data_IF_320271642581
#
_entry.id   IF_320271642581
#
_cell.length_a   1.000
_cell.length_b   1.000
_cell.length_c   1.000
_cell.angle_alpha   90.00
_cell.angle_beta   90.00
_cell.angle_gamma   90.00
#
_symmetry.space_group_name_H-M   'P 1'
#
loop_
_entity.id
_entity.type
_entity.pdbx_description
1 polymer ?
#
# COMPACT_ATOMS: atom_id res chain seq x y z
N UNK A 1 -7.13 -18.44 6.51
CA UNK A 1 -6.04 -18.78 7.09
C UNK A 1 -6.77 -18.35 8.85
N UNK A 2 -7.29 -17.27 8.91
CA UNK A 2 -7.84 -16.52 10.24
C UNK A 2 -9.22 -16.31 10.08
N UNK A 3 -9.80 -15.63 10.89
CA UNK A 3 -10.80 -14.82 11.15
C UNK A 3 -10.72 -13.18 11.03
N UNK A 4 -9.11 -12.70 11.13
CA UNK A 4 -8.95 -11.36 11.15
C UNK A 4 -8.49 -11.11 10.06
N UNK A 5 -8.50 -9.45 9.58
CA UNK A 5 -9.06 -8.57 8.46
C UNK A 5 -7.33 -8.35 8.50
N UNK A 6 -6.81 -8.20 9.57
CA UNK A 6 -5.58 -7.67 9.41
C UNK A 6 -4.80 -7.99 10.73
N UNK A 7 -3.40 -8.78 10.57
CA UNK A 7 -2.42 -8.99 11.45
C UNK A 7 -1.25 -7.91 10.94
N UNK A 8 -1.01 -7.33 12.42
CA UNK A 8 0.39 -6.83 12.66
C UNK A 8 1.69 -7.95 13.04
N UNK A 9 2.41 -7.66 12.51
CA UNK A 9 3.34 -8.49 13.26
C UNK A 9 4.69 -7.94 13.62
N UNK A 10 4.49 -8.37 15.03
CA UNK A 10 5.25 -7.52 15.54
C UNK A 10 6.91 -8.13 15.92
N UNK A 11 7.17 -9.12 15.30
CA UNK A 11 8.49 -9.94 15.74
C UNK A 11 9.28 -9.75 14.62
N UNK A 12 10.65 -8.74 14.69
CA UNK A 12 11.15 -8.73 13.76
C UNK A 12 12.00 -9.71 12.94
N UNK A 13 11.87 -11.04 13.07
CA UNK A 13 12.52 -12.34 12.45
C UNK A 13 11.76 -12.47 11.58
N UNK A 14 10.42 -11.95 11.12
CA UNK A 14 9.65 -12.10 10.42
C UNK A 14 9.86 -11.01 9.02
N UNK A 15 10.11 -11.72 7.95
CA UNK A 15 10.37 -11.32 6.71
C UNK A 15 9.39 -9.74 6.26
N UNK A 16 8.05 -9.52 6.99
CA UNK A 16 6.24 -9.00 6.56
C UNK A 16 6.31 -8.25 8.02
N UNK A 17 5.51 -7.23 8.11
CA UNK A 17 5.38 -6.53 8.96
C UNK A 17 3.94 -6.67 9.25
N UNK A 18 3.16 -6.92 7.92
CA UNK A 18 1.81 -6.93 7.78
C UNK A 18 1.32 -8.30 7.25
N UNK A 19 0.21 -9.18 7.63
CA UNK A 19 -0.35 -10.13 6.89
C UNK A 19 -1.86 -9.79 6.93
N UNK A 20 -2.39 -9.46 5.44
CA UNK A 20 -4.35 -9.04 5.83
C UNK A 20 -4.57 -10.05 4.47
N UNK A 21 -5.72 -10.97 5.61
CA UNK A 21 -6.25 -11.63 5.03
C UNK A 21 -7.35 -10.86 4.11
N UNK A 22 -7.99 -10.12 2.88
CA UNK A 22 -8.89 -9.30 2.34
C UNK A 22 -10.16 -10.33 2.31
N UNK A 23 -10.17 -11.09 2.55
CA UNK A 23 -11.31 -11.74 2.04
C UNK A 23 -11.79 -12.20 3.02
N UNK A 24 -11.76 -11.59 4.56
CA UNK A 24 -11.91 -11.42 5.56
C UNK A 24 -12.85 -9.97 6.12
N UNK A 25 -12.43 -9.45 5.20
CA UNK A 25 -13.35 -7.75 5.30
C UNK A 25 -13.93 -7.87 3.73
N UNK A 26 -13.87 -8.35 2.47
CA UNK A 26 -14.40 -7.85 1.52
C UNK A 26 -15.09 -9.69 0.96
N UNK A 27 -16.11 -10.13 0.66
CA UNK A 27 -16.68 -11.46 0.30
C UNK A 27 -15.45 -11.87 -0.82
N UNK A 28 -15.37 -13.03 -0.24
CA UNK A 28 -14.76 -14.14 -1.31
C UNK A 28 -15.24 -14.27 -2.70
N UNK A 29 -16.57 -14.17 -2.70
CA UNK A 29 -17.50 -14.29 -3.87
C UNK A 29 -16.96 -12.84 -5.07
N UNK A 30 -16.91 -12.13 -4.29
CA UNK A 30 -16.61 -10.85 -5.32
C UNK A 30 -14.97 -11.22 -6.26
N UNK A 31 -14.23 -11.70 -5.68
CA UNK A 31 -13.18 -12.93 -6.19
C UNK A 31 -13.33 -14.50 -6.70
N UNK A 32 -14.54 -14.42 -7.13
CA UNK A 32 -14.70 -16.14 -7.88
C UNK A 32 -14.64 -16.98 -6.78
N UNK A 33 -14.78 -16.70 -5.22
CA UNK A 33 -15.31 -17.77 -4.36
C UNK A 33 -13.24 -17.86 -3.97
N UNK A 34 -12.44 -17.17 -4.63
CA UNK A 34 -10.91 -16.94 -3.60
C UNK A 34 -10.57 -15.91 -3.08
N UNK A 35 -9.57 -16.42 -2.05
CA UNK A 35 -9.33 -16.37 -0.94
C UNK A 35 -7.69 -15.17 -1.18
N UNK A 36 -7.94 -13.99 -0.64
CA UNK A 36 -7.05 -12.58 -0.92
C UNK A 36 -5.69 -12.76 -0.01
N UNK A 37 -4.86 -12.62 0.04
CA UNK A 37 -3.61 -12.10 1.19
C UNK A 37 -2.65 -11.88 0.43
N UNK A 38 -2.45 -10.69 1.71
CA UNK A 38 -1.19 -9.33 1.38
C UNK A 38 -0.34 -10.33 2.21
N UNK A 39 1.25 -9.39 1.82
CA UNK A 39 2.31 -9.43 2.91
C UNK A 39 2.50 -8.40 2.62
N UNK A 40 2.63 -7.44 3.75
CA UNK A 40 3.57 -6.16 3.21
C UNK A 40 4.90 -6.04 3.95
N UNK A 41 5.91 -5.44 3.27
CA UNK A 41 7.19 -4.94 4.60
C UNK A 41 7.61 -3.39 3.61
N UNK A 42 7.75 -2.37 4.99
CA UNK A 42 8.70 -1.48 4.22
C UNK A 42 10.21 -1.75 4.36
N UNK A 43 11.19 -1.51 3.26
CA UNK A 43 12.50 -2.08 3.57
C UNK A 43 13.03 -1.04 2.79
N UNK A 44 14.47 -0.75 2.68
CA UNK A 44 15.36 -0.24 1.88
C UNK A 44 15.64 -0.39 0.80
N UNK A 45 15.61 0.08 -0.85
CA UNK A 45 15.43 -0.74 -2.08
C UNK A 45 17.14 -1.19 -2.18
N UNK A 46 17.32 -1.37 -1.29
CA UNK A 46 19.05 -2.20 -1.32
C UNK A 46 19.38 -3.38 -0.33
N UNK A 47 17.82 -3.47 0.46
CA UNK A 47 17.58 -5.20 1.12
C UNK A 47 17.55 -6.04 0.22
N UNK A 48 18.08 -7.18 0.46
CA UNK A 48 18.32 -8.36 -0.49
C UNK A 48 17.02 -8.84 -0.99
N UNK A 49 15.63 -8.85 0.44
CA UNK A 49 14.40 -8.82 -0.36
C UNK A 49 13.77 -8.50 -1.08
N UNK A 50 14.14 -7.20 -1.26
CA UNK A 50 13.91 -5.71 -2.42
C UNK A 50 14.07 -6.68 -4.15
N UNK A 51 15.64 -7.16 -4.11
CA UNK A 51 15.94 -7.82 -5.49
C UNK A 51 15.61 -9.44 -5.63
N UNK A 52 14.97 -9.95 -4.72
CA UNK A 52 13.64 -11.66 -4.68
C UNK A 52 13.21 -11.09 -5.68
N UNK A 53 12.71 -12.72 -6.57
CA UNK A 53 11.73 -12.80 -7.89
C UNK A 53 10.77 -13.22 -6.91
N UNK A 54 9.36 -13.10 -7.47
CA UNK A 54 8.09 -13.60 -6.91
C UNK A 54 8.33 -14.98 -6.20
N UNK A 55 8.78 -15.55 -6.84
CA UNK A 55 8.78 -17.13 -6.66
C UNK A 55 9.95 -17.21 -5.33
N UNK A 56 11.08 -16.60 -5.23
CA UNK A 56 12.16 -16.48 -4.06
C UNK A 56 11.08 -16.11 -3.23
N UNK A 57 10.48 -14.89 -3.28
CA UNK A 57 10.39 -14.61 -1.92
C UNK A 57 9.01 -14.92 -1.71
N UNK A 58 8.45 -15.57 -2.10
CA UNK A 58 7.05 -16.56 -1.35
C UNK A 58 7.84 -17.42 -1.16
N UNK A 59 8.87 -18.36 -1.52
CA UNK A 59 8.79 -19.68 -1.11
C UNK A 59 10.16 -19.44 0.08
N UNK A 60 10.97 -18.10 0.52
CA UNK A 60 11.28 -17.53 1.40
C UNK A 60 10.76 -17.09 2.90
N UNK A 61 9.48 -16.71 2.10
CA UNK A 61 8.10 -16.20 3.06
C UNK A 61 6.81 -17.44 3.94
N UNK A 62 6.81 -18.36 2.57
CA UNK A 62 6.67 -19.83 3.23
C UNK A 62 6.39 -20.48 4.70
N UNK A 63 7.70 -20.46 5.20
CA UNK A 63 7.71 -21.31 6.49
C UNK A 63 7.60 -20.68 7.77
N UNK A 64 7.50 -18.97 7.80
CA UNK A 64 6.80 -17.99 8.32
C UNK A 64 5.75 -17.90 8.06
N UNK A 65 5.04 -18.00 7.09
CA UNK A 65 3.31 -17.78 7.32
C UNK A 65 3.03 -19.51 8.22
N UNK A 66 4.10 -20.53 7.63
CA UNK A 66 3.27 -21.74 8.17
C UNK A 66 3.58 -22.11 9.84
N UNK A 67 4.45 -21.04 10.28
CA UNK A 67 4.66 -20.71 11.66
C UNK A 67 3.52 -20.00 12.64
N UNK A 68 2.93 -18.79 11.47
CA UNK A 68 1.87 -17.99 11.93
C UNK A 68 0.05 -18.75 11.90
N UNK A 69 0.88 -20.01 10.54
CA UNK A 69 -0.56 -20.53 10.29
C UNK A 69 -0.39 -22.12 10.09
N UNK A 70 -0.13 -23.19 11.44
CA UNK A 70 0.22 -24.68 10.87
C UNK A 70 -0.10 -25.44 9.94
N UNK A 71 -1.60 -25.38 9.83
CA UNK A 71 -2.32 -25.64 8.48
C UNK A 71 -1.98 -25.47 7.19
N UNK A 72 -1.55 -24.22 7.09
CA UNK A 72 -1.62 -23.62 5.69
C UNK A 72 -0.63 -24.96 4.64
N UNK A 73 -0.98 -24.99 3.62
CA UNK A 73 -0.02 -25.65 2.80
C UNK A 73 0.67 -25.11 1.70
N UNK A 74 1.47 -25.17 0.64
CA UNK A 74 1.98 -24.59 -0.57
C UNK A 74 0.55 -24.72 -1.41
N UNK A 75 0.26 -25.80 -1.65
CA UNK A 75 -0.91 -26.48 -2.22
C UNK A 75 -2.01 -24.91 -2.49
N UNK A 76 -2.29 -24.40 -1.45
CA UNK A 76 -3.67 -23.79 -1.30
C UNK A 76 -3.32 -22.25 -2.36
N UNK A 77 -1.88 -22.15 -2.59
CA UNK A 77 -2.17 -21.24 -3.21
C UNK A 77 -1.80 -21.01 -4.55
N UNK A 78 -2.68 -20.91 -5.43
CA UNK A 78 -3.11 -20.91 -6.86
C UNK A 78 -2.57 -19.81 -7.71
N UNK A 79 -2.27 -18.56 -7.24
CA UNK A 79 -1.93 -17.99 -7.85
C UNK A 79 -0.57 -16.65 -6.95
N UNK A 80 0.47 -16.10 -7.81
CA UNK A 80 1.12 -15.09 -6.63
C UNK A 80 1.61 -13.96 -7.34
N UNK A 81 1.76 -12.49 -6.46
CA UNK A 81 2.11 -11.66 -7.60
C UNK A 81 2.95 -10.90 -6.57
N UNK A 82 4.33 -9.93 -7.38
CA UNK A 82 5.38 -9.29 -6.45
C UNK A 82 4.95 -8.17 -6.81
N UNK A 83 4.52 -6.88 -6.09
CA UNK A 83 4.67 -5.31 -6.38
C UNK A 83 5.66 -4.64 -5.70
N UNK A 84 6.29 -4.05 -6.70
CA UNK A 84 7.22 -2.95 -5.69
C UNK A 84 7.31 -1.81 -6.30
N UNK A 85 7.34 -0.83 -5.09
CA UNK A 85 7.34 0.72 -5.20
C UNK A 85 8.63 1.53 -4.61
N UNK A 86 9.46 1.80 -5.34
CA UNK A 86 10.73 2.45 -5.08
C UNK A 86 10.28 3.41 -4.14
N UNK A 87 9.26 4.28 -4.52
CA UNK A 87 8.78 5.62 -3.75
C UNK A 87 7.41 5.50 -3.48
N UNK A 88 6.88 4.39 -2.25
CA UNK A 88 5.96 3.76 -1.89
C UNK A 88 4.74 4.72 -1.50
N UNK A 89 5.59 5.75 0.24
CA UNK A 89 5.00 6.82 0.36
C UNK A 89 5.98 7.73 0.66
N UNK A 90 5.66 9.79 0.98
CA UNK A 90 6.70 10.18 1.62
C UNK A 90 6.70 10.23 3.18
N UNK A 91 8.07 10.37 3.43
CA UNK A 91 8.53 10.12 5.26
C UNK A 91 7.75 11.63 5.87
N UNK A 92 6.77 11.61 6.48
CA UNK A 92 6.60 12.89 7.38
C UNK A 92 7.89 12.86 8.71
N UNK A 93 8.61 13.72 8.85
CA UNK A 93 9.49 14.31 9.64
C UNK A 93 8.71 14.90 10.19
N UNK A 94 9.65 15.28 11.18
CA UNK A 94 9.39 17.23 12.31
C UNK A 94 8.94 18.18 11.52
N UNK A 95 8.55 18.81 11.44
CA UNK A 95 7.73 20.06 11.06
C UNK A 95 7.31 20.06 9.30
N UNK A 96 6.79 18.46 8.97
CA UNK A 96 6.46 18.29 7.75
C UNK A 96 5.48 19.73 6.92
N UNK A 97 4.89 20.03 8.03
CA UNK A 97 3.78 21.33 7.44
C UNK A 97 4.65 22.46 6.77
N UNK A 98 5.59 22.71 6.62
CA UNK A 98 6.64 23.54 6.06
C UNK A 98 7.08 23.07 5.20
N UNK A 99 7.21 21.49 4.59
CA UNK A 99 7.81 20.80 3.37
C UNK A 99 6.11 20.75 2.50
N UNK A 100 5.38 20.35 2.74
CA UNK A 100 4.38 20.05 1.70
C UNK A 100 4.56 20.92 0.76
N UNK A 101 4.25 20.13 -0.59
CA UNK A 101 4.19 20.62 -1.05
C UNK A 101 3.32 21.54 -2.13
N UNK A 102 3.71 22.48 -2.86
CA UNK A 102 2.46 23.38 -3.67
C UNK A 102 1.73 22.63 -4.62
N UNK A 103 0.34 22.81 -4.61
CA UNK A 103 -0.69 22.51 -5.59
C UNK A 103 -0.53 22.72 -6.86
N UNK A 104 0.05 24.03 -6.92
CA UNK A 104 0.37 25.16 -8.26
C UNK A 104 1.80 24.49 -8.61
N UNK A 105 2.03 23.99 -9.61
CA UNK A 105 3.36 23.79 -9.79
C UNK A 105 4.45 25.04 -11.03
N UNK A 106 5.26 24.67 -11.60
CA UNK A 106 6.03 25.46 -12.15
C UNK A 106 5.61 26.52 -13.25
N UNK A 107 4.96 26.12 -13.99
CA UNK A 107 4.24 26.50 -15.12
C UNK A 107 2.87 26.78 -14.94
N UNK A 108 2.18 27.75 -15.68
CA UNK A 108 0.52 28.01 -15.92
C UNK A 108 -0.46 26.89 -16.30
N UNK A 109 -1.15 26.47 -15.14
CA UNK A 109 -2.05 25.51 -15.86
C UNK A 109 -1.45 23.84 -15.40
N UNK A 110 -0.29 24.65 -14.58
CA UNK A 110 0.46 22.78 -14.03
C UNK A 110 -0.24 22.86 -12.79
N UNK A 111 -1.08 21.42 -12.28
CA UNK A 111 -1.64 21.36 -10.67
C UNK A 111 -0.92 20.05 -10.52
N UNK A 112 -0.19 19.63 -9.18
CA UNK A 112 0.17 18.72 -8.25
C UNK A 112 -0.80 18.41 -7.10
N UNK A 113 -1.34 16.87 -7.42
CA UNK A 113 -2.08 16.55 -6.68
C UNK A 113 -1.29 15.54 -6.18
N UNK A 114 -0.64 15.17 -4.69
CA UNK A 114 -0.25 13.48 -4.53
C UNK A 114 -0.48 13.36 -2.91
N UNK A 115 -0.15 12.65 -2.68
CA UNK A 115 -0.09 11.56 -1.18
C UNK A 115 0.37 12.57 -0.57
N UNK A 116 1.75 13.53 -0.80
CA UNK A 116 2.81 14.38 -0.21
C UNK A 116 1.77 15.65 0.12
N UNK A 117 1.13 15.70 0.09
CA UNK A 117 0.05 17.34 0.22
C UNK A 117 -0.91 16.35 1.40
N UNK A 118 -1.32 15.46 1.54
CA UNK A 118 -1.77 14.83 3.34
C UNK A 118 -1.74 15.09 4.12
N UNK A 119 -1.96 16.26 4.99
CA UNK A 119 -0.95 16.30 6.35
C UNK A 119 -1.88 17.06 7.31
N UNK A 120 -2.57 16.61 8.75
CA UNK A 120 -1.52 15.74 9.57
C UNK A 120 -2.21 14.50 9.29
N UNK A 121 -3.45 14.09 8.98
CA UNK A 121 -4.17 12.94 8.92
C UNK A 121 -3.62 11.75 7.64
N UNK A 122 -2.91 10.32 7.80
CA UNK A 122 -2.85 9.45 7.45
C UNK A 122 -3.35 9.09 6.05
N UNK A 123 -2.24 8.81 4.89
CA UNK A 123 -2.08 8.75 3.60
C UNK A 123 -3.70 7.39 3.80
N UNK A 124 -4.70 7.93 2.88
CA UNK A 124 -5.53 7.16 2.00
C UNK A 124 -6.49 7.29 1.15
N UNK A 125 -6.93 6.47 0.41
CA UNK A 125 -7.87 6.65 -0.55
C UNK A 125 -8.71 7.46 -0.42
N UNK A 126 -9.58 7.30 0.36
CA UNK A 126 -10.24 8.59 1.12
C UNK A 126 -9.79 9.87 0.68
N UNK A 127 -8.49 10.01 1.22
CA UNK A 127 -7.68 11.46 1.47
C UNK A 127 -7.55 11.41 -0.29
N UNK A 128 -7.17 10.97 -0.51
CA UNK A 128 -6.68 11.00 -2.37
C UNK A 128 -7.89 11.39 -3.02
N UNK A 129 -9.30 10.70 -2.76
CA UNK A 129 -10.11 11.34 -3.66
C UNK A 129 -10.78 12.61 -3.13
N UNK A 130 -10.69 13.14 -2.17
CA UNK A 130 -11.56 14.31 -1.39
C UNK A 130 -10.14 15.25 -1.89
N UNK A 131 -8.96 15.27 -2.29
CA UNK A 131 -8.07 16.23 -2.77
C UNK A 131 -8.17 15.99 -4.54
N UNK A 132 -8.38 14.68 -4.94
CA UNK A 132 -8.59 15.17 -6.13
C UNK A 132 -9.75 15.84 -6.57
N UNK A 133 -10.87 15.66 -6.03
CA UNK A 133 -11.84 15.98 -6.36
C UNK A 133 -11.98 18.25 -5.79
N UNK A 134 -11.12 18.15 -4.62
CA UNK A 134 -10.81 19.59 -4.88
C UNK A 134 -10.45 20.31 -6.03
N UNK A 135 -9.05 19.90 -6.22
CA UNK A 135 -8.07 20.20 -7.11
C UNK A 135 -8.86 20.40 -8.43
N UNK A 136 -9.78 19.27 -8.93
CA UNK A 136 -10.60 19.45 -9.87
C UNK A 136 -11.57 20.09 -9.77
N UNK A 137 -11.95 20.39 -8.77
CA UNK A 137 -12.76 21.61 -8.83
C UNK A 137 -12.54 22.56 -9.06
N UNK A 138 -11.31 22.93 -8.47
CA UNK A 138 -10.54 24.52 -8.76
C UNK A 138 -10.64 24.54 -10.15
N UNK A 139 -9.69 23.66 -10.71
CA UNK A 139 -9.47 23.95 -12.09
C UNK A 139 -10.62 23.86 -13.07
N UNK A 140 -11.60 23.20 -13.04
CA UNK A 140 -12.68 23.55 -13.74
C UNK A 140 -13.49 25.22 -13.19
N UNK A 141 -13.38 25.79 -12.46
CA UNK A 141 -13.90 27.32 -11.84
C UNK A 141 -13.01 27.73 -13.07
N UNK A 142 -11.39 27.85 -12.54
CA UNK A 142 -10.48 28.91 -13.73
C UNK A 142 -10.84 28.47 -15.04
N UNK A 143 -10.74 27.45 -15.77
CA UNK A 143 -11.37 26.91 -17.17
C UNK A 143 -12.92 27.76 -17.36
N UNK A 144 -13.36 28.02 -16.65
CA UNK A 144 -14.81 28.77 -16.89
C UNK A 144 -15.13 30.01 -16.32
N UNK A 145 -13.81 30.86 -15.67
CA UNK A 145 -13.60 32.30 -15.75
C UNK A 145 -12.52 32.99 -16.58
N UNK A 146 -12.05 32.06 -17.49
CA UNK A 146 -11.15 32.64 -18.68
C UNK A 146 -11.54 32.27 -19.67
#
# INVERSE_FOLDING_TARGET
MSKTYWLNVNDPSFPFVGVIEHTNFERPETYGGRHIVYLSKYLPHTDTLYAMSADELLDFSLPYLKTMFPAMERGWIQAHHLWRARWSQPVVVKHYSRLIPAEDGPSEGFHVCSMAQIYPEDRGTNYAIRQGRAIGQRVAAMMAGA
#
